data_IF_243001730044
#
_entry.id   IF_243001730044
#
_cell.length_a   1.000
_cell.length_b   1.000
_cell.length_c   1.000
_cell.angle_alpha   90.00
_cell.angle_beta   90.00
_cell.angle_gamma   90.00
#
_symmetry.space_group_name_H-M   'P 1'
#
loop_
_entity.id
_entity.type
_entity.pdbx_description
1 polymer ?
#
# COMPACT_ATOMS: atom_id res chain seq x y z
N UNK A 1 -12.77 8.49 4.75
CA UNK A 1 -11.42 7.69 4.07
C UNK A 1 -12.05 6.32 4.36
N UNK A 2 -11.95 5.21 3.11
CA UNK A 2 -12.13 3.50 3.01
C UNK A 2 -11.16 2.79 3.94
N UNK A 3 -12.06 1.63 4.24
CA UNK A 3 -11.04 0.95 5.09
C UNK A 3 -10.49 -0.20 4.40
N UNK A 4 -9.58 -0.27 3.94
CA UNK A 4 -8.64 -1.08 3.04
C UNK A 4 -9.02 -3.08 3.19
N UNK A 5 -9.19 -2.64 4.65
CA UNK A 5 -9.93 -4.41 5.10
C UNK A 5 -11.50 -4.46 3.99
N UNK A 6 -12.39 -4.00 3.89
CA UNK A 6 -13.73 -3.95 3.65
C UNK A 6 -13.79 -3.36 1.84
N UNK A 7 -12.93 -2.50 1.50
CA UNK A 7 -12.56 -2.44 -0.14
C UNK A 7 -12.87 -3.47 -0.93
N UNK A 8 -13.87 -3.60 -1.63
CA UNK A 8 -13.48 -4.26 -2.95
C UNK A 8 -12.52 -4.89 -3.90
N UNK A 9 -12.37 -5.84 -4.34
CA UNK A 9 -11.16 -5.78 -5.04
C UNK A 9 -11.38 -5.19 -6.43
N UNK A 10 -12.54 -5.00 -7.00
CA UNK A 10 -12.82 -4.69 -8.21
C UNK A 10 -12.92 -2.99 -8.13
N UNK A 11 -13.32 -2.82 -6.97
CA UNK A 11 -13.24 -1.20 -6.60
C UNK A 11 -12.06 -1.06 -6.38
N UNK A 12 -11.03 -1.57 -6.00
CA UNK A 12 -9.74 -0.79 -5.80
C UNK A 12 -8.62 -1.33 -6.86
N UNK A 13 -9.08 -1.93 -7.94
CA UNK A 13 -8.07 -2.09 -9.02
C UNK A 13 -8.70 -1.23 -9.99
N UNK A 14 -10.14 -0.50 -10.18
CA UNK A 14 -10.61 0.39 -10.85
C UNK A 14 -10.18 1.52 -10.27
N UNK A 15 -10.06 2.01 -8.43
CA UNK A 15 -8.96 3.34 -8.64
C UNK A 15 -7.71 2.98 -8.83
N UNK A 16 -7.20 2.41 -8.66
CA UNK A 16 -5.40 1.79 -8.97
C UNK A 16 -5.67 2.13 -10.70
N UNK A 17 -5.79 1.92 -11.49
CA UNK A 17 -6.04 1.68 -12.90
C UNK A 17 -6.23 3.13 -13.27
N UNK A 18 -6.87 4.16 -12.80
CA UNK A 18 -7.45 5.44 -12.79
C UNK A 18 -6.25 6.30 -12.25
N UNK A 19 -5.97 5.92 -11.61
CA UNK A 19 -4.54 6.99 -10.61
C UNK A 19 -5.32 7.86 -9.96
N UNK A 20 -6.60 7.29 -8.94
CA UNK A 20 -6.87 8.30 -8.39
C UNK A 20 -6.79 8.70 -7.04
N UNK A 21 -7.17 9.76 -6.32
CA UNK A 21 -6.50 9.74 -5.00
C UNK A 21 -7.21 8.96 -3.89
N UNK A 22 -6.41 8.22 -3.72
CA UNK A 22 -6.70 7.19 -2.60
C UNK A 22 -6.07 7.25 -0.95
N UNK A 23 -7.21 7.02 -0.03
CA UNK A 23 -6.85 7.46 1.31
C UNK A 23 -7.46 5.89 1.72
N UNK A 24 -6.80 5.39 2.85
CA UNK A 24 -7.27 4.19 3.36
C UNK A 24 -7.05 4.52 4.47
N UNK A 25 -7.69 3.80 5.48
CA UNK A 25 -7.69 3.34 6.91
C UNK A 25 -7.09 1.52 6.72
N UNK A 26 -5.70 1.55 7.67
CA UNK A 26 -5.10 0.25 7.57
C UNK A 26 -4.83 -0.11 8.64
N UNK A 27 -4.83 -1.19 9.26
CA UNK A 27 -5.02 -1.83 10.70
C UNK A 27 -3.54 -2.09 10.32
N UNK A 28 -2.60 -1.80 11.20
CA UNK A 28 -1.25 -2.65 11.75
C UNK A 28 -0.84 -3.72 11.87
N UNK A 29 -2.15 -4.37 11.73
CA UNK A 29 -1.82 -6.42 11.10
C UNK A 29 -1.39 -6.21 9.78
N UNK A 30 -1.94 -5.46 8.73
CA UNK A 30 -1.90 -5.51 7.29
C UNK A 30 -0.65 -5.19 6.75
N UNK A 31 -0.39 -3.64 7.21
CA UNK A 31 0.99 -3.03 6.81
C UNK A 31 2.30 -3.65 7.93
N UNK A 32 1.79 -4.19 8.64
CA UNK A 32 3.27 -5.11 9.57
C UNK A 32 4.26 -4.25 9.74
N UNK A 33 4.37 -3.08 9.89
CA UNK A 33 5.65 -2.31 10.70
C UNK A 33 5.88 -2.81 12.02
N UNK A 34 5.28 -3.38 12.65
CA UNK A 34 5.58 -4.17 13.66
C UNK A 34 5.12 -2.95 14.56
N UNK A 35 4.99 -2.50 15.94
CA UNK A 35 4.55 -1.31 16.60
C UNK A 35 5.76 -0.90 16.54
N UNK A 36 6.79 -0.83 16.23
CA UNK A 36 7.57 0.46 15.70
C UNK A 36 8.81 -0.14 15.00
N UNK A 37 8.76 0.88 13.33
CA UNK A 37 10.01 0.80 12.59
C UNK A 37 11.08 1.90 13.31
N UNK A 38 12.42 1.02 13.61
CA UNK A 38 13.46 2.31 14.07
C UNK A 38 13.52 3.12 13.49
N UNK A 39 13.69 4.45 13.62
CA UNK A 39 13.64 5.60 13.38
C UNK A 39 12.70 6.41 12.55
N UNK A 40 11.54 5.93 12.51
CA UNK A 40 10.15 6.31 11.64
C UNK A 40 8.94 6.88 12.68
N UNK A 41 8.89 7.74 12.33
CA UNK A 41 8.19 8.81 12.84
C UNK A 41 6.53 9.22 12.14
N UNK A 42 5.89 8.05 12.34
CA UNK A 42 4.38 7.85 11.81
C UNK A 42 3.38 8.50 11.85
N UNK A 43 3.77 9.92 12.91
CA UNK A 43 3.05 11.11 13.56
C UNK A 43 2.93 12.26 12.70
N UNK A 44 3.86 12.04 11.74
CA UNK A 44 3.83 12.69 10.18
C UNK A 44 3.65 11.78 8.96
N UNK A 45 3.15 11.72 7.68
CA UNK A 45 3.35 10.71 6.37
C UNK A 45 5.24 10.62 6.36
N UNK A 46 4.95 9.01 6.33
CA UNK A 46 6.22 8.59 6.08
C UNK A 46 6.15 7.61 4.71
N UNK A 47 7.08 7.60 4.01
CA UNK A 47 7.01 7.06 2.45
C UNK A 47 7.81 5.56 3.57
N UNK A 48 7.18 4.24 2.83
CA UNK A 48 7.74 3.26 2.66
C UNK A 48 8.02 2.45 1.55
N UNK A 49 9.30 2.66 1.50
CA UNK A 49 9.50 1.98 0.01
C UNK A 49 9.25 0.15 -0.13
N UNK A 50 9.00 -0.31 -0.69
CA UNK A 50 9.50 -2.09 -0.91
C UNK A 50 10.83 -1.92 -1.33
N UNK A 51 11.83 -2.67 -1.24
CA UNK A 51 13.26 -2.77 -1.80
C UNK A 51 12.62 -3.04 -3.49
N UNK A 52 14.04 -1.89 -3.95
CA UNK A 52 13.87 -2.02 -5.52
C UNK A 52 13.22 -3.09 -6.11
N UNK A 53 14.59 -4.11 -5.73
CA UNK A 53 14.46 -5.68 -6.64
C UNK A 53 13.45 -6.25 -6.81
N UNK A 54 12.37 -5.99 -6.56
CA UNK A 54 10.73 -6.16 -6.89
C UNK A 54 9.84 -5.70 -8.08
N UNK A 55 11.06 -4.73 -8.71
CA UNK A 55 10.11 -4.10 -9.91
C UNK A 55 10.92 -4.29 -11.28
N UNK A 56 11.84 -5.35 -11.18
CA UNK A 56 11.95 -5.94 -12.23
C UNK A 56 10.84 -6.49 -13.07
N UNK A 57 10.31 -6.72 -14.28
CA UNK A 57 9.31 -7.41 -15.21
C UNK A 57 9.05 -8.60 -14.14
N UNK A 58 9.53 -9.37 -14.49
CA UNK A 58 9.61 -11.00 -13.97
C UNK A 58 9.59 -10.75 -12.80
N UNK A 59 10.00 -10.08 -11.77
CA UNK A 59 9.43 -10.21 -10.23
C UNK A 59 8.65 -9.91 -10.18
N UNK A 60 8.28 -8.34 -10.52
CA UNK A 60 6.71 -7.96 -10.65
C UNK A 60 5.54 -8.98 -10.94
N UNK A 61 5.75 -9.82 -11.79
CA UNK A 61 4.70 -10.70 -12.26
C UNK A 61 4.69 -11.53 -11.47
N UNK A 62 6.06 -12.19 -11.36
CA UNK A 62 5.82 -13.65 -10.12
C UNK A 62 4.96 -13.18 -8.42
N UNK A 63 5.53 -11.63 -8.16
CA UNK A 63 5.15 -11.51 -7.01
C UNK A 63 3.05 -11.15 -7.01
N UNK A 64 2.82 -11.09 -8.05
CA UNK A 64 1.31 -10.70 -8.72
C UNK A 64 0.65 -11.67 -8.63
N UNK A 65 1.43 -12.79 -9.31
CA UNK A 65 0.98 -14.40 -9.55
C UNK A 65 0.83 -15.21 -8.44
N UNK A 66 1.88 -15.39 -7.28
CA UNK A 66 2.16 -15.81 -5.85
C UNK A 66 1.61 -15.21 -4.62
N UNK A 67 1.07 -13.81 -4.86
CA UNK A 67 0.32 -12.98 -3.86
C UNK A 67 -1.27 -13.98 -3.40
N UNK A 68 -1.61 -14.38 -2.71
CA UNK A 68 -2.64 -14.84 -1.98
C UNK A 68 -3.64 -14.42 -2.14
N UNK A 69 -4.89 -15.06 -1.93
CA UNK A 69 -6.08 -14.15 -2.22
C UNK A 69 -6.96 -13.48 -1.17
N UNK A 70 -5.96 -13.95 -0.18
CA UNK A 70 -5.95 -13.25 1.44
C UNK A 70 -5.44 -11.59 1.41
N UNK A 71 -6.25 -11.31 2.98
CA UNK A 71 -5.75 -9.68 2.70
C UNK A 71 -4.65 -9.07 2.85
N UNK A 72 -3.30 -10.23 2.93
CA UNK A 72 -1.96 -9.74 3.07
C UNK A 72 -1.77 -9.84 1.28
N UNK A 73 -1.93 -10.88 0.72
CA UNK A 73 -2.01 -11.16 -0.82
C UNK A 73 -2.69 -9.56 -1.54
N UNK A 74 -3.52 -9.40 -1.22
CA UNK A 74 -4.50 -8.05 -1.62
C UNK A 74 -3.46 -6.93 -1.35
N UNK A 75 -2.95 -6.72 -0.07
CA UNK A 75 -2.36 -5.25 0.85
C UNK A 75 -0.85 -5.34 -0.37
N UNK A 76 0.10 -6.63 -0.38
CA UNK A 76 0.85 -6.76 -1.65
C UNK A 76 1.05 -6.22 -3.11
N UNK A 77 -0.05 -6.90 -3.61
CA UNK A 77 -0.59 -6.58 -4.78
C UNK A 77 -0.98 -5.09 -5.30
N UNK A 78 -1.23 -4.42 -4.07
CA UNK A 78 -1.59 -2.92 -3.90
C UNK A 78 -0.55 -2.01 -3.74
N UNK A 79 0.34 -2.65 -2.64
CA UNK A 79 1.69 -1.97 -2.68
C UNK A 79 2.61 -1.94 -3.74
N UNK A 80 2.82 -2.94 -4.35
CA UNK A 80 3.81 -3.20 -5.48
C UNK A 80 2.62 -2.64 -7.25
N UNK A 81 1.25 -2.04 -7.01
CA UNK A 81 0.69 -1.97 -8.08
C UNK A 81 1.48 -0.54 -8.47
N UNK A 82 1.05 0.21 -6.88
CA UNK A 82 1.05 1.86 -6.84
C UNK A 82 2.88 1.81 -7.12
N UNK A 83 3.85 1.49 -6.85
CA UNK A 83 5.20 2.25 -6.96
C UNK A 83 5.45 1.49 -7.97
N UNK A 84 4.98 0.16 -8.87
CA UNK A 84 5.16 0.10 -10.17
C UNK A 84 4.64 0.71 -11.42
N UNK A 85 3.45 1.50 -10.86
CA UNK A 85 3.22 2.53 -11.64
C UNK A 85 3.54 4.43 -11.38
N UNK A 86 4.64 4.11 -10.38
CA UNK A 86 5.56 5.40 -10.02
C UNK A 86 4.58 6.28 -9.00
N UNK A 87 4.03 5.59 -8.40
CA UNK A 87 3.27 6.16 -7.37
C UNK A 87 3.60 5.68 -5.96
N UNK A 88 3.45 6.40 -4.74
CA UNK A 88 3.99 6.63 -3.58
C UNK A 88 3.22 6.48 -2.46
N UNK A 89 3.43 5.44 -1.27
CA UNK A 89 2.55 5.44 -0.55
C UNK A 89 2.90 6.29 1.48
N UNK A 90 2.29 6.87 1.63
CA UNK A 90 2.76 7.60 2.62
C UNK A 90 2.11 7.10 3.96
N UNK A 91 2.57 7.00 5.03
CA UNK A 91 1.46 6.53 6.17
C UNK A 91 1.13 7.49 7.07
N UNK A 92 0.51 7.17 7.75
CA UNK A 92 0.21 8.79 8.99
C UNK A 92 -0.05 7.50 10.07
N UNK A 93 0.15 7.57 11.60
CA UNK A 93 -0.27 6.58 12.63
C UNK A 93 -1.79 7.74 12.79
N UNK A 94 -2.61 7.20 12.97
CA UNK A 94 -3.91 7.72 13.41
C UNK A 94 -4.63 7.17 15.17
N UNK A 95 -3.29 6.74 15.85
CA UNK A 95 -3.91 6.04 16.55
C UNK A 95 -4.14 4.77 16.95
N UNK A 96 -4.26 3.67 18.11
CA UNK A 96 -5.12 2.47 18.10
C UNK A 96 -4.70 1.57 17.36
N UNK A 97 -2.99 1.28 16.72
CA UNK A 97 -2.58 0.25 15.80
C UNK A 97 -3.46 0.27 14.08
N UNK A 98 -4.02 1.78 14.11
CA UNK A 98 -4.01 2.00 12.55
C UNK A 98 -3.34 2.96 12.16
N UNK A 99 -3.09 2.81 10.53
CA UNK A 99 -2.46 4.03 9.88
C UNK A 99 -3.43 4.95 8.72
N UNK A 100 -3.78 6.00 8.41
CA UNK A 100 -3.73 6.09 6.71
C UNK A 100 -2.94 6.35 6.29
N UNK A 101 -3.30 5.62 5.03
CA UNK A 101 -2.22 5.36 3.94
C UNK A 101 -2.45 6.30 2.59
N UNK A 102 -2.08 7.24 2.43
CA UNK A 102 -2.29 8.19 1.26
C UNK A 102 -1.63 7.68 0.27
N UNK A 103 -2.27 7.89 -1.32
CA UNK A 103 -1.15 7.22 -2.80
C UNK A 103 -1.47 8.67 -3.34
N UNK A 104 0.32 9.38 -3.35
CA UNK A 104 0.21 10.70 -4.43
C UNK A 104 0.66 9.47 -5.75
N UNK A 105 0.09 9.91 -6.65
CA UNK A 105 0.73 9.80 -8.43
C UNK A 105 1.32 10.79 -8.79
N UNK A 106 2.77 10.55 -9.57
CA UNK A 106 3.27 11.22 -10.32
C UNK A 106 2.52 11.89 -11.30
N UNK A 107 2.92 13.47 -11.13
CA UNK A 107 1.56 14.22 -12.42
C UNK A 107 2.17 13.88 -13.45
N UNK A 108 1.36 13.71 -14.38
CA UNK A 108 1.46 13.46 -15.98
C UNK A 108 1.90 14.49 -16.97
#
# INVERSE_FOLDING_TARGET
>A
MLSFETIDEQQLSEMLRNRKELRFLISESVVKFGTTIPSVDFSSPQEIPPTPVIFTPDLLAQVIVHAGADLDGKYTRFVVTVYACGGKIFYTSIGSGKYEAHVEWPSA
#
